data_IF_412874236360
#
_entry.id   IF_412874236360
#
_cell.length_a   1.000
_cell.length_b   1.000
_cell.length_c   1.000
_cell.angle_alpha   90.00
_cell.angle_beta   90.00
_cell.angle_gamma   90.00
#
_symmetry.space_group_name_H-M   'P 1'
#
loop_
_entity.id
_entity.type
_entity.pdbx_description
1 polymer ?
#
# COMPACT_ATOMS: atom_id res chain seq x y z
N UNK A 1 30.75 -8.76 9.95
CA UNK A 1 30.21 -9.59 9.01
C UNK A 1 31.27 -9.59 7.75
N UNK A 2 31.18 -10.36 6.66
CA UNK A 2 32.17 -10.46 5.68
C UNK A 2 31.57 -10.07 4.29
N UNK A 3 31.22 -8.47 4.33
CA UNK A 3 30.32 -8.52 2.97
C UNK A 3 30.70 -8.90 1.55
N UNK A 4 32.20 -8.91 1.42
CA UNK A 4 32.88 -9.67 0.17
C UNK A 4 32.29 -10.73 0.19
N UNK A 5 32.88 -11.65 0.87
CA UNK A 5 32.42 -12.86 0.79
C UNK A 5 30.67 -13.30 0.35
N UNK A 6 29.69 -13.01 1.07
CA UNK A 6 28.44 -12.81 0.98
C UNK A 6 28.35 -11.90 -0.40
N UNK A 7 28.97 -11.23 -1.07
CA UNK A 7 28.44 -10.26 -2.06
C UNK A 7 28.81 -11.48 -3.40
N UNK A 8 30.24 -12.30 -3.03
CA UNK A 8 30.81 -12.89 -4.21
C UNK A 8 29.46 -14.38 -4.41
N UNK A 9 29.54 -14.96 -3.22
CA UNK A 9 28.39 -16.00 -3.05
C UNK A 9 26.97 -15.33 -3.69
N UNK A 10 26.60 -14.13 -3.54
CA UNK A 10 24.82 -13.71 -3.50
C UNK A 10 24.85 -13.52 -4.98
N UNK A 11 26.30 -12.55 -5.83
CA UNK A 11 26.56 -12.77 -7.80
C UNK A 11 26.72 -14.36 -8.03
N UNK A 12 27.36 -15.42 -7.41
CA UNK A 12 27.37 -16.35 -8.16
C UNK A 12 25.83 -17.14 -8.42
N UNK A 13 25.30 -17.09 -6.68
CA UNK A 13 23.64 -17.55 -7.28
C UNK A 13 22.98 -16.89 -8.32
N UNK A 14 23.02 -15.41 -7.72
CA UNK A 14 22.06 -15.15 -9.37
C UNK A 14 23.05 -15.43 -10.70
N UNK A 15 23.60 -15.34 -11.21
CA UNK A 15 24.37 -15.71 -12.26
C UNK A 15 24.50 -16.93 -12.71
N UNK A 16 23.82 -17.49 -11.88
CA UNK A 16 24.20 -19.66 -12.05
C UNK A 16 22.57 -19.65 -12.07
N UNK A 17 21.53 -19.14 -11.38
CA UNK A 17 20.31 -19.57 -11.21
C UNK A 17 19.34 -18.93 -12.42
N UNK A 18 19.98 -17.59 -12.92
CA UNK A 18 19.08 -17.41 -14.16
C UNK A 18 18.82 -18.19 -15.37
N UNK A 19 19.62 -18.75 -16.03
CA UNK A 19 18.83 -19.15 -16.93
C UNK A 19 18.14 -20.61 -16.32
N UNK A 20 18.09 -21.29 -15.27
CA UNK A 20 17.16 -22.24 -14.45
C UNK A 20 16.10 -21.92 -14.54
N UNK A 21 16.06 -20.66 -13.89
CA UNK A 21 15.19 -20.13 -13.39
C UNK A 21 13.90 -19.71 -14.75
N UNK A 22 14.52 -19.11 -16.18
CA UNK A 22 14.15 -18.86 -17.41
C UNK A 22 13.32 -20.34 -17.67
N UNK A 23 14.34 -21.92 -17.55
CA UNK A 23 13.91 -22.99 -18.30
C UNK A 23 12.72 -23.14 -17.32
N UNK A 24 12.32 -23.06 -15.61
CA UNK A 24 11.47 -23.68 -15.54
C UNK A 24 9.86 -22.53 -15.60
N UNK A 25 10.53 -21.12 -15.36
CA UNK A 25 9.05 -20.29 -16.69
C UNK A 25 8.35 -20.99 -17.64
N UNK A 26 9.48 -21.26 -18.43
CA UNK A 26 8.76 -21.38 -19.72
C UNK A 26 8.24 -23.31 -19.73
N UNK A 27 8.73 -23.81 -18.69
CA UNK A 27 8.13 -25.14 -17.99
C UNK A 27 6.60 -24.97 -17.67
N UNK A 28 6.32 -23.87 -16.62
CA UNK A 28 5.69 -23.75 -15.75
C UNK A 28 4.48 -22.61 -16.43
N UNK A 29 4.65 -21.95 -17.53
CA UNK A 29 3.79 -21.41 -18.47
C UNK A 29 3.05 -22.92 -19.56
N UNK A 30 3.60 -23.40 -19.67
CA UNK A 30 3.26 -24.75 -21.04
C UNK A 30 2.30 -25.26 -19.64
N UNK A 31 2.77 -25.81 -18.64
CA UNK A 31 2.53 -27.30 -18.18
C UNK A 31 0.91 -26.77 -16.81
N UNK A 32 0.94 -25.93 -16.90
CA UNK A 32 0.30 -25.43 -15.34
C UNK A 32 -0.25 -24.11 -16.17
N UNK A 33 -0.29 -23.81 -17.49
CA UNK A 33 -1.36 -22.60 -17.85
C UNK A 33 -0.69 -21.07 -17.04
N UNK A 34 0.49 -21.36 -15.79
CA UNK A 34 0.47 -20.02 -15.39
C UNK A 34 -0.24 -18.52 -16.18
N UNK A 35 1.10 -18.51 -16.99
CA UNK A 35 1.03 -17.67 -18.11
C UNK A 35 -0.26 -16.63 -18.88
N UNK A 36 -0.87 -18.01 -18.83
CA UNK A 36 -2.18 -17.82 -19.32
C UNK A 36 -3.37 -17.36 -17.92
N UNK A 37 -3.11 -17.83 -16.87
CA UNK A 37 -3.93 -17.65 -16.17
C UNK A 37 -3.61 -16.34 -15.36
N UNK A 38 -2.20 -15.40 -15.69
CA UNK A 38 -1.95 -14.17 -15.58
C UNK A 38 -2.22 -13.28 -16.64
N UNK A 39 -2.45 -13.63 -17.86
CA UNK A 39 -2.67 -13.17 -18.83
C UNK A 39 -4.60 -12.74 -18.95
N UNK A 40 -5.39 -13.77 -18.46
CA UNK A 40 -6.47 -13.43 -17.60
C UNK A 40 -6.56 -12.10 -16.93
N UNK A 41 -5.96 -12.37 -15.81
CA UNK A 41 -5.90 -11.36 -14.70
C UNK A 41 -5.71 -9.78 -15.20
N UNK A 42 -4.46 -9.81 -15.71
CA UNK A 42 -4.33 -9.02 -16.95
C UNK A 42 -5.12 -7.81 -17.61
N UNK A 43 -6.24 -9.07 -18.23
CA UNK A 43 -7.15 -8.44 -18.93
C UNK A 43 -8.36 -7.90 -18.16
N UNK A 44 -8.47 -8.60 -17.39
CA UNK A 44 -9.74 -8.20 -16.49
C UNK A 44 -9.53 -6.94 -16.09
N UNK A 45 -7.78 -6.49 -15.46
CA UNK A 45 -7.72 -5.25 -14.71
C UNK A 45 -6.56 -4.31 -15.85
N UNK A 46 -7.07 -4.34 -16.92
CA UNK A 46 -6.62 -3.47 -17.78
C UNK A 46 -6.47 -2.10 -17.83
N UNK A 47 -7.27 -1.72 -17.20
CA UNK A 47 -7.56 -0.45 -16.99
C UNK A 47 -6.40 0.18 -16.02
N UNK A 48 -6.19 -0.44 -14.90
CA UNK A 48 -4.83 -0.01 -13.91
C UNK A 48 -3.70 -1.20 -14.49
N UNK A 49 -3.58 -2.46 -14.68
CA UNK A 49 -2.26 -2.70 -15.05
C UNK A 49 -1.64 -2.23 -16.73
N UNK A 50 -2.60 -2.25 -17.59
CA UNK A 50 -2.20 -1.02 -19.15
C UNK A 50 -1.96 0.01 -18.89
N UNK A 51 -1.36 0.60 -17.52
CA UNK A 51 -0.61 1.94 -17.55
C UNK A 51 0.48 1.65 -16.94
N UNK A 52 1.38 0.26 -16.73
CA UNK A 52 2.47 0.07 -17.03
C UNK A 52 2.61 0.05 -18.49
N UNK A 53 4.16 0.58 -18.74
CA UNK A 53 4.51 0.17 -20.15
C UNK A 53 4.74 -1.52 -20.58
N UNK A 54 5.04 -1.99 -21.41
CA UNK A 54 4.46 -3.34 -21.81
C UNK A 54 6.17 -4.11 -21.46
N UNK A 55 7.24 -3.72 -21.09
CA UNK A 55 8.36 -4.13 -20.53
C UNK A 55 8.49 -4.66 -19.21
N UNK A 56 7.43 -3.24 -18.07
CA UNK A 56 7.32 -3.47 -17.13
C UNK A 56 6.05 -4.78 -16.43
N UNK A 57 5.49 -4.88 -17.72
CA UNK A 57 4.06 -5.80 -17.50
C UNK A 57 4.82 -7.38 -17.80
N UNK A 58 5.38 -7.19 -18.69
CA UNK A 58 6.38 -8.50 -19.08
C UNK A 58 7.18 -8.90 -17.62
N UNK A 59 7.63 -7.99 -17.02
CA UNK A 59 8.71 -8.10 -15.83
C UNK A 59 7.64 -8.43 -14.29
N UNK A 60 6.66 -8.35 -14.58
CA UNK A 60 5.44 -8.27 -13.49
C UNK A 60 5.01 -10.30 -13.85
N UNK A 61 5.12 -10.53 -15.21
CA UNK A 61 4.45 -11.27 -15.37
C UNK A 61 5.45 -12.35 -14.88
N UNK A 62 7.07 -12.29 -15.26
CA UNK A 62 8.16 -13.21 -14.78
C UNK A 62 7.60 -12.86 -13.22
N UNK A 63 7.76 -12.08 -12.64
CA UNK A 63 8.11 -12.11 -11.09
C UNK A 63 6.45 -13.09 -10.72
N UNK A 64 5.44 -13.25 -11.03
CA UNK A 64 4.52 -13.73 -10.81
C UNK A 64 4.62 -15.16 -10.64
N UNK A 65 4.85 -15.65 -12.53
CA UNK A 65 5.47 -17.00 -12.65
C UNK A 65 6.89 -17.29 -11.54
N UNK A 66 7.58 -17.12 -11.06
CA UNK A 66 8.10 -17.55 -10.05
C UNK A 66 8.17 -17.72 -9.16
N UNK A 67 7.11 -16.63 -8.41
CA UNK A 67 6.44 -16.79 -7.18
C UNK A 67 5.53 -18.22 -7.21
N UNK A 68 4.65 -18.61 -7.97
CA UNK A 68 3.91 -19.64 -8.19
C UNK A 68 4.40 -20.58 -8.53
N UNK A 69 5.61 -20.71 -8.90
CA UNK A 69 6.77 -22.16 -8.22
C UNK A 69 7.60 -21.89 -7.57
N UNK A 70 7.77 -21.22 -6.77
CA UNK A 70 8.74 -21.55 -5.59
C UNK A 70 8.24 -20.94 -4.16
N UNK A 71 6.91 -20.12 -4.26
CA UNK A 71 5.53 -20.13 -3.04
C UNK A 71 5.93 -20.83 -2.24
N UNK A 72 5.24 -20.98 -1.10
CA UNK A 72 5.05 -22.04 0.07
C UNK A 72 3.74 -23.14 -0.41
N UNK A 73 4.22 -23.93 -0.56
CA UNK A 73 2.75 -25.04 -1.36
C UNK A 73 3.15 -24.99 -3.21
N UNK A 74 4.07 -24.14 -3.22
CA UNK A 74 4.29 -24.19 -4.77
C UNK A 74 4.48 -24.82 -5.61
N UNK A 75 4.78 -24.70 -7.05
CA UNK A 75 4.94 -25.91 -8.34
C UNK A 75 6.03 -26.75 -8.27
N UNK A 76 7.06 -25.80 -7.66
CA UNK A 76 8.21 -26.63 -7.60
C UNK A 76 8.29 -27.74 -6.95
N UNK A 77 7.39 -28.04 -6.01
CA UNK A 77 7.23 -29.65 -4.92
C UNK A 77 7.28 -30.83 -6.23
N UNK A 78 5.87 -30.43 -7.14
CA UNK A 78 5.52 -30.95 -8.61
C UNK A 78 6.59 -31.30 -9.38
N UNK A 79 7.71 -30.01 -9.70
CA UNK A 79 8.38 -29.80 -10.66
C UNK A 79 9.75 -30.64 -10.40
N UNK A 80 10.30 -30.72 -9.11
CA UNK A 80 11.28 -32.23 -8.39
C UNK A 80 11.33 -33.09 -8.88
N UNK A 81 9.81 -33.88 -9.23
CA UNK A 81 9.55 -35.34 -9.46
C UNK A 81 9.43 -35.74 -10.35
N UNK A 82 9.39 -34.29 -11.75
CA UNK A 82 8.98 -34.72 -12.81
C UNK A 82 10.39 -35.13 -13.70
N UNK A 83 10.49 -36.08 -14.60
CA UNK A 83 11.65 -36.63 -15.52
C UNK A 83 12.47 -35.42 -15.88
N UNK A 84 11.88 -34.46 -16.71
CA UNK A 84 12.89 -33.46 -17.04
C UNK A 84 13.86 -32.65 -16.47
N UNK A 85 13.17 -32.46 -14.91
CA UNK A 85 13.64 -31.86 -14.01
C UNK A 85 14.53 -32.62 -13.50
N UNK A 86 14.38 -34.24 -13.09
CA UNK A 86 15.78 -35.02 -12.42
C UNK A 86 16.38 -34.81 -13.22
N UNK A 87 16.02 -34.84 -14.71
CA UNK A 87 17.58 -35.03 -15.94
C UNK A 87 18.46 -34.06 -15.91
N UNK A 88 18.35 -32.94 -15.21
CA UNK A 88 19.10 -31.46 -15.22
C UNK A 88 20.32 -31.72 -14.55
N UNK A 89 21.43 -31.08 -14.73
CA UNK A 89 22.60 -30.93 -14.24
C UNK A 89 22.39 -31.58 -12.54
N UNK A 90 23.42 -32.23 -12.20
CA UNK A 90 22.92 -32.28 -10.54
C UNK A 90 23.29 -31.25 -9.49
N UNK A 91 24.01 -29.92 -10.43
CA UNK A 91 24.00 -28.97 -9.30
C UNK A 91 22.96 -27.61 -9.43
N UNK A 92 22.10 -28.07 -10.67
CA UNK A 92 21.14 -27.43 -10.84
C UNK A 92 19.50 -27.70 -10.20
N UNK A 93 19.36 -29.63 -10.04
CA UNK A 93 18.83 -29.93 -9.60
C UNK A 93 18.93 -30.16 -7.78
N UNK A 94 20.48 -29.59 -6.95
CA UNK A 94 20.45 -29.54 -5.65
C UNK A 94 19.87 -28.21 -5.40
N UNK A 95 20.15 -26.85 -6.26
CA UNK A 95 20.06 -25.47 -5.77
C UNK A 95 18.19 -25.46 -5.77
N UNK A 96 17.47 -26.51 -6.67
CA UNK A 96 15.99 -26.44 -7.05
C UNK A 96 15.97 -27.02 -5.56
N UNK A 97 16.18 -27.91 -5.30
CA UNK A 97 16.13 -28.71 -4.07
C UNK A 97 15.87 -27.46 -2.76
N UNK A 98 17.32 -27.24 -2.96
CA UNK A 98 16.80 -26.34 -1.72
C UNK A 98 16.08 -25.01 -1.93
N UNK A 99 16.06 -24.29 -2.86
CA UNK A 99 14.92 -23.23 -3.04
C UNK A 99 13.59 -24.01 -2.82
N UNK A 100 13.23 -25.10 -3.17
CA UNK A 100 11.99 -25.88 -2.74
C UNK A 100 11.73 -25.99 -1.12
N UNK A 101 13.15 -25.99 -0.20
CA UNK A 101 13.10 -26.05 1.49
C UNK A 101 12.88 -24.29 1.22
N UNK A 102 13.33 -23.69 1.18
CA UNK A 102 13.15 -21.79 1.89
C UNK A 102 12.33 -21.04 0.47
N UNK A 103 10.84 -21.36 1.17
CA UNK A 103 10.04 -20.46 -0.19
C UNK A 103 10.21 -19.14 -0.38
N UNK A 104 9.86 -18.57 -1.30
CA UNK A 104 10.14 -17.48 -2.01
C UNK A 104 9.18 -16.84 -1.26
N UNK A 105 9.17 -15.32 -1.34
CA UNK A 105 7.71 -14.63 -0.47
C UNK A 105 8.06 -13.35 -1.24
N UNK A 106 6.47 -12.65 -1.40
CA UNK A 106 6.58 -11.18 -1.65
C UNK A 106 6.37 -10.73 -0.38
N UNK A 107 7.33 -9.46 -0.16
CA UNK A 107 6.98 -9.08 1.59
C UNK A 107 6.83 -7.65 0.74
N UNK A 108 6.68 -6.64 1.93
CA UNK A 108 7.28 -5.08 1.76
C UNK A 108 8.08 -5.11 3.13
N UNK A 109 8.64 -3.84 2.62
CA UNK A 109 10.33 -3.93 3.68
C UNK A 109 10.77 -2.31 3.96
N UNK A 110 10.68 -1.84 5.05
CA UNK A 110 11.92 -0.99 4.61
C UNK A 110 13.28 -1.10 5.19
N UNK A 111 14.62 -0.35 4.83
CA UNK A 111 15.68 -0.88 5.48
C UNK A 111 15.90 0.55 6.86
N UNK A 112 16.72 -0.53 7.35
CA UNK A 112 17.55 0.73 8.79
C UNK A 112 18.85 1.01 8.70
N UNK A 113 19.41 0.37 8.03
CA UNK A 113 20.57 0.84 7.40
C UNK A 113 21.22 -0.01 6.48
N UNK A 114 22.65 0.54 5.69
CA UNK A 114 22.86 0.42 4.59
C UNK A 114 24.39 0.08 4.81
N UNK A 115 24.96 -1.38 5.68
CA UNK A 115 25.68 -1.83 5.97
C UNK A 115 26.86 -1.76 4.73
N UNK A 116 27.62 -1.98 4.08
CA UNK A 116 28.07 -1.88 2.30
C UNK A 116 27.54 -1.52 1.30
N UNK A 117 27.89 -1.28 0.27
CA UNK A 117 27.23 -0.81 -1.31
C UNK A 117 26.15 -2.39 -1.53
N UNK A 118 25.08 -1.85 -2.14
CA UNK A 118 23.94 -3.16 -2.11
C UNK A 118 23.65 -3.60 -1.10
N UNK A 119 24.06 -3.16 0.18
CA UNK A 119 23.32 -4.33 1.36
C UNK A 119 22.60 -3.45 2.10
N UNK A 120 21.75 -4.04 2.55
CA UNK A 120 20.65 -3.42 3.48
C UNK A 120 20.27 -4.15 4.62
N UNK A 121 20.10 -4.24 6.17
CA UNK A 121 19.29 -4.22 6.48
C UNK A 121 18.30 -4.05 6.78
N UNK A 122 17.40 -4.74 6.45
CA UNK A 122 16.16 -4.51 6.05
C UNK A 122 14.84 -5.03 7.29
N UNK A 123 13.36 -4.50 7.41
CA UNK A 123 12.78 -5.34 8.15
C UNK A 123 11.48 -5.44 7.67
N UNK A 124 11.17 -6.05 7.74
CA UNK A 124 9.34 -6.93 7.05
C UNK A 124 8.14 -5.85 7.85
N UNK A 125 7.73 -5.33 7.28
CA UNK A 125 7.03 -3.87 7.55
C UNK A 125 5.87 -4.97 8.41
N UNK A 126 5.43 -6.15 8.02
CA UNK A 126 4.17 -6.78 9.17
C UNK A 126 4.44 -8.05 9.94
N UNK A 127 5.91 -8.63 9.75
CA UNK A 127 6.27 -9.42 10.90
C UNK A 127 7.06 -8.83 11.90
N UNK A 128 8.03 -7.84 11.05
CA UNK A 128 8.72 -7.37 11.87
C UNK A 128 10.39 -7.84 11.92
N UNK A 129 10.35 -9.16 10.90
CA UNK A 129 11.50 -10.33 10.55
C UNK A 129 12.61 -8.86 10.31
N UNK A 130 14.01 -9.30 10.65
CA UNK A 130 15.07 -8.45 10.54
C UNK A 130 15.26 -9.36 9.53
N UNK A 131 16.45 -8.96 8.55
CA UNK A 131 16.99 -9.71 7.55
C UNK A 131 18.24 -8.67 6.38
N UNK A 132 19.21 -9.37 5.97
CA UNK A 132 20.25 -8.80 5.29
C UNK A 132 19.58 -9.07 3.77
N UNK A 133 19.67 -7.73 3.19
CA UNK A 133 19.41 -7.80 1.51
C UNK A 133 20.66 -7.23 0.97
N UNK A 134 20.54 -8.28 0.07
CA UNK A 134 21.45 -7.63 -1.05
C UNK A 134 21.12 -7.37 -2.27
N UNK A 135 20.41 -6.02 -2.96
CA UNK A 135 20.08 -5.47 -4.31
C UNK A 135 21.00 -4.40 -4.94
N UNK A 136 21.36 -4.65 -5.83
CA UNK A 136 21.41 -3.14 -6.81
C UNK A 136 20.38 -2.75 -6.95
N UNK A 137 18.97 -3.12 -7.33
CA UNK A 137 18.19 -2.84 -7.62
C UNK A 137 17.38 -1.55 -6.58
N UNK A 138 17.75 -1.80 -5.27
CA UNK A 138 17.26 -0.79 -4.35
C UNK A 138 18.30 -0.04 -3.81
N UNK A 139 19.77 0.18 -4.41
CA UNK A 139 20.17 0.73 -4.33
C UNK A 139 20.37 1.81 -5.74
N UNK A 140 19.44 1.46 -7.10
CA UNK A 140 19.49 2.48 -7.84
C UNK A 140 17.69 2.73 -7.44
N UNK A 141 16.98 2.82 -7.01
CA UNK A 141 15.98 3.10 -6.69
C UNK A 141 16.03 4.26 -5.63
N UNK A 142 17.04 4.04 -4.94
CA UNK A 142 17.22 5.18 -3.78
C UNK A 142 17.98 6.13 -4.43
N UNK A 143 18.73 6.08 -5.05
CA UNK A 143 19.00 7.66 -6.13
C UNK A 143 18.19 8.46 -6.36
N UNK A 144 16.96 7.88 -7.06
CA UNK A 144 15.88 8.42 -7.35
C UNK A 144 14.82 8.86 -6.68
N UNK A 145 14.73 8.33 -5.58
CA UNK A 145 13.67 8.42 -5.04
C UNK A 145 13.44 8.38 -3.66
N UNK A 146 12.86 9.07 -2.72
CA UNK A 146 12.67 8.64 -1.53
C UNK A 146 11.10 7.99 -1.11
N UNK A 147 11.91 6.53 -0.61
CA UNK A 147 10.56 5.45 -0.57
C UNK A 147 10.54 5.20 0.66
N UNK A 148 9.35 5.40 1.30
CA UNK A 148 8.38 4.59 2.65
C UNK A 148 8.82 3.01 2.62
N UNK A 149 8.26 2.32 1.68
CA UNK A 149 8.14 1.12 1.68
C UNK A 149 8.86 0.24 0.28
N UNK A 150 9.32 -0.72 0.33
CA UNK A 150 9.80 -1.59 -0.65
C UNK A 150 8.41 -2.85 -1.05
N UNK A 151 8.21 -2.75 -2.14
CA UNK A 151 7.72 -4.17 -2.34
C UNK A 151 8.05 -5.29 -3.40
N UNK A 152 7.88 -6.27 -3.13
CA UNK A 152 9.23 -7.18 -4.32
C UNK A 152 8.89 -8.83 -3.82
N UNK A 153 9.21 -9.22 -4.75
CA UNK A 153 9.72 -10.83 -4.41
C UNK A 153 11.35 -11.11 -3.90
N UNK A 154 11.43 -11.87 -2.93
CA UNK A 154 12.63 -12.22 -2.62
C UNK A 154 13.02 -13.62 -2.18
N UNK A 155 13.95 -13.90 -2.16
CA UNK A 155 14.68 -15.48 -1.70
C UNK A 155 15.86 -14.90 -0.65
N UNK A 156 16.11 -16.45 -0.17
CA UNK A 156 17.07 -16.86 0.17
C UNK A 156 17.98 -17.92 -0.27
N UNK A 157 19.48 -17.47 -0.23
CA UNK A 157 20.34 -18.45 -0.17
C UNK A 157 21.24 -18.82 0.89
N UNK A 158 20.78 -18.74 2.02
CA UNK A 158 20.96 -18.90 3.27
C UNK A 158 22.16 -18.25 4.08
N UNK A 159 22.94 -16.95 2.95
CA UNK A 159 23.43 -15.72 3.76
C UNK A 159 23.01 -14.48 3.25
N UNK A 160 22.14 -14.51 2.45
CA UNK A 160 21.46 -12.84 2.09
C UNK A 160 20.16 -13.54 1.50
N UNK A 161 19.01 -12.12 2.03
CA UNK A 161 18.02 -12.32 1.00
C UNK A 161 18.60 -11.63 -0.50
N UNK A 162 17.70 -11.91 -1.62
CA UNK A 162 17.87 -11.50 -2.89
C UNK A 162 16.61 -11.30 -3.56
N UNK A 163 16.44 -10.12 -4.20
CA UNK A 163 14.99 -9.45 -5.04
C UNK A 163 14.95 -10.40 -6.19
N UNK A 164 14.03 -10.23 -6.74
CA UNK A 164 13.69 -11.00 -7.73
C UNK A 164 12.16 -10.21 -8.70
N UNK A 165 12.58 -9.87 -9.96
CA UNK A 165 11.98 -9.26 -11.03
C UNK A 165 11.62 -7.67 -10.19
N UNK A 166 10.49 -7.14 -10.67
CA UNK A 166 10.38 -5.65 -10.29
C UNK A 166 10.32 -5.36 -8.59
N UNK A 167 11.39 -4.36 -8.74
CA UNK A 167 11.41 -4.11 -7.20
C UNK A 167 10.37 -2.75 -6.95
N UNK A 168 9.47 -2.62 -6.48
CA UNK A 168 8.04 -1.24 -6.29
C UNK A 168 8.66 -0.63 -4.81
N UNK A 169 9.09 0.54 -5.32
CA UNK A 169 9.44 1.59 -3.88
C UNK A 169 7.92 2.49 -3.99
N UNK A 170 7.21 1.86 -2.85
CA UNK A 170 6.50 2.99 -2.67
C UNK A 170 6.38 4.35 -1.88
N UNK A 171 6.66 5.20 -2.21
CA UNK A 171 6.36 6.86 -1.44
C UNK A 171 5.33 7.20 -0.71
N UNK A 172 4.86 6.65 -0.39
CA UNK A 172 3.19 6.69 0.81
C UNK A 172 2.84 5.44 1.81
N UNK A 173 2.81 4.46 0.46
CA UNK A 173 1.92 3.24 0.94
C UNK A 173 3.12 3.19 2.61
N UNK A 174 2.07 2.51 3.52
CA UNK A 174 2.84 1.84 5.10
C UNK A 174 2.12 0.70 5.24
N UNK A 175 2.28 -0.03 6.23
CA UNK A 175 1.63 -1.72 6.65
C UNK A 175 0.17 -1.38 6.94
N UNK A 176 -0.37 0.13 7.40
CA UNK A 176 -1.64 -0.12 7.51
C UNK A 176 -2.57 0.18 6.57
N UNK A 177 -1.68 0.48 5.53
CA UNK A 177 -2.14 0.98 4.32
C UNK A 177 -2.85 -0.51 3.24
N UNK A 178 -1.59 -1.03 3.30
CA UNK A 178 -1.58 -2.04 2.81
C UNK A 178 -2.54 -3.31 3.44
N UNK A 179 -2.80 -3.31 4.80
CA UNK A 179 -3.42 -4.44 5.75
C UNK A 179 -5.03 -3.63 5.39
N UNK A 180 -5.19 -2.52 5.56
CA UNK A 180 -6.82 -2.48 5.10
C UNK A 180 -6.96 -2.78 3.59
N UNK A 181 -6.18 -2.72 2.32
CA UNK A 181 -6.85 -2.72 1.36
C UNK A 181 -6.82 -4.25 1.22
N UNK A 182 -6.26 -5.35 2.22
CA UNK A 182 -6.40 -6.65 1.96
C UNK A 182 -8.01 -6.72 3.06
N UNK A 183 -7.78 -6.55 3.57
CA UNK A 183 -9.40 -6.21 4.01
C UNK A 183 -10.49 -6.00 2.91
N UNK A 184 -10.19 -5.00 1.89
CA UNK A 184 -11.16 -4.63 0.77
C UNK A 184 -11.46 -5.90 -0.10
N UNK A 185 -10.16 -6.29 -0.26
CA UNK A 185 -10.21 -7.28 -1.19
C UNK A 185 -10.58 -8.86 -0.83
N UNK A 186 -10.70 -9.14 0.71
CA UNK A 186 -11.22 -10.26 1.39
C UNK A 186 -11.67 -10.08 2.97
N UNK A 187 -12.58 -9.98 3.37
CA UNK A 187 -13.24 -9.43 4.19
C UNK A 187 -12.88 -10.66 5.69
N UNK A 188 -12.37 -11.46 5.21
CA UNK A 188 -11.84 -12.52 6.05
C UNK A 188 -10.36 -12.27 6.72
N UNK A 189 -9.69 -10.87 5.98
CA UNK A 189 -8.48 -10.10 6.47
C UNK A 189 -8.37 -9.47 7.87
N UNK A 190 -8.44 -10.56 8.99
CA UNK A 190 -8.29 -10.03 10.18
C UNK A 190 -7.11 -9.82 11.29
N UNK A 191 -6.43 -10.57 10.75
CA UNK A 191 -5.06 -10.69 11.06
C UNK A 191 -3.68 -10.23 10.02
N UNK A 192 -2.44 -10.30 10.54
CA UNK A 192 -1.24 -10.24 9.81
C UNK A 192 -1.21 -11.67 9.18
N UNK A 193 -1.35 -12.91 9.74
CA UNK A 193 -1.12 -14.48 8.96
C UNK A 193 -1.96 -14.15 7.85
N UNK A 194 -3.56 -13.58 7.67
CA UNK A 194 -4.21 -13.81 6.65
C UNK A 194 -4.21 -13.03 5.56
N UNK A 195 -3.56 -11.66 6.28
CA UNK A 195 -3.05 -10.57 5.03
C UNK A 195 -1.58 -11.39 4.60
N UNK A 196 -0.93 -12.17 4.82
CA UNK A 196 0.55 -13.04 4.31
C UNK A 196 -0.38 -14.07 3.46
N UNK A 197 -1.01 -14.86 4.05
CA UNK A 197 -1.81 -15.84 3.75
C UNK A 197 -2.46 -15.14 1.90
N UNK A 198 -3.26 -14.30 2.16
CA UNK A 198 -3.67 -13.46 0.86
C UNK A 198 -2.98 -13.21 0.01
N UNK A 199 -1.44 -12.70 0.02
CA UNK A 199 -0.77 -12.20 -0.48
C UNK A 199 -0.34 -13.54 -0.83
N UNK A 200 0.24 -14.32 -0.57
CA UNK A 200 0.36 -15.43 -1.13
C UNK A 200 -0.03 -16.48 -2.09
N UNK A 201 -1.61 -15.88 -2.09
CA UNK A 201 -2.76 -16.58 -2.42
C UNK A 201 -2.90 -16.05 -4.28
N UNK A 202 -2.78 -14.63 -3.40
CA UNK A 202 -3.74 -13.32 -4.76
C UNK A 202 -2.36 -12.38 -4.99
N UNK A 203 -1.04 -13.00 -5.23
CA UNK A 203 0.04 -11.74 -5.36
C UNK A 203 -0.81 -10.68 -6.90
N UNK A 204 -1.34 -10.67 -7.87
CA UNK A 204 -1.75 -10.06 -8.45
C UNK A 204 -2.53 -8.93 -8.30
N UNK A 205 -2.94 -8.87 -7.26
CA UNK A 205 -4.29 -8.42 -6.66
C UNK A 205 -2.45 -7.06 -6.14
N UNK A 206 -2.05 -7.56 -5.34
CA UNK A 206 -1.17 -6.98 -4.61
C UNK A 206 -0.12 -6.16 -5.87
N UNK A 207 -0.17 -6.57 -6.87
CA UNK A 207 1.21 -5.98 -8.08
C UNK A 207 0.30 -4.52 -8.25
N UNK A 208 -0.93 -4.82 -8.51
CA UNK A 208 -1.82 -3.82 -9.04
C UNK A 208 -1.32 -2.00 -8.32
N UNK A 209 -0.86 -2.54 -7.00
CA UNK A 209 -0.52 -0.89 -6.54
C UNK A 209 1.06 -0.32 -7.09
N UNK A 210 1.88 -1.04 -7.69
CA UNK A 210 2.65 -0.96 -8.11
C UNK A 210 2.54 0.54 -8.75
N UNK A 211 1.39 0.41 -9.92
CA UNK A 211 0.95 1.40 -10.82
C UNK A 211 0.17 2.94 -9.68
N UNK A 212 0.12 2.71 -8.56
CA UNK A 212 0.33 3.82 -7.51
C UNK A 212 1.99 4.47 -6.52
N UNK A 213 2.63 3.40 -7.02
CA UNK A 213 3.46 3.84 -6.26
C UNK A 213 4.63 5.21 -5.63
N UNK A 214 4.39 5.58 -7.04
CA UNK A 214 4.72 6.91 -7.54
C UNK A 214 4.25 8.43 -6.60
N UNK A 215 3.10 8.00 -5.77
CA UNK A 215 2.09 9.60 -5.47
C UNK A 215 2.76 9.35 -4.16
N UNK A 216 3.15 10.36 -4.04
CA UNK A 216 3.78 10.80 -2.91
C UNK A 216 2.89 11.22 -1.34
N UNK A 217 3.43 11.13 -0.57
CA UNK A 217 2.74 11.23 0.98
C UNK A 217 2.36 12.58 0.96
N UNK A 218 0.83 13.10 1.12
CA UNK A 218 0.13 14.41 1.38
C UNK A 218 0.73 14.33 2.44
N UNK A 219 1.12 16.31 2.63
CA UNK A 219 1.39 16.72 3.55
C UNK A 219 1.07 18.57 3.83
N UNK A 220 0.51 18.58 5.00
CA UNK A 220 0.00 20.13 5.09
C UNK A 220 1.53 20.56 6.23
N UNK A 221 2.01 21.13 6.20
CA UNK A 221 3.40 21.79 6.93
C UNK A 221 3.92 20.63 7.58
N UNK A 222 3.65 20.60 8.73
CA UNK A 222 4.02 19.17 9.46
C UNK A 222 3.17 18.14 9.83
N UNK A 223 1.80 18.11 9.40
CA UNK A 223 1.14 17.07 9.45
C UNK A 223 0.86 16.32 8.16
N UNK A 224 0.94 14.92 8.10
CA UNK A 224 0.28 13.65 6.81
C UNK A 224 -1.06 14.19 7.01
N UNK A 225 -1.52 14.30 5.83
CA UNK A 225 -2.62 13.73 5.84
C UNK A 225 -3.46 12.23 4.87
N UNK A 226 -4.42 12.03 6.38
CA UNK A 226 -4.55 10.44 6.15
C UNK A 226 -6.03 10.43 7.10
N UNK A 227 -6.79 9.60 6.72
CA UNK A 227 -7.99 9.40 7.80
C UNK A 227 -7.78 8.41 9.25
N UNK A 228 -7.96 8.75 10.24
CA UNK A 228 -7.34 8.46 11.39
C UNK A 228 -9.11 8.16 11.98
N UNK A 229 -9.52 6.95 12.18
CA UNK A 229 -10.48 6.51 12.39
C UNK A 229 -10.82 5.78 13.69
N UNK A 230 -11.61 5.73 14.45
CA UNK A 230 -11.89 4.69 15.18
C UNK A 230 -13.62 4.64 15.89
N UNK A 231 -13.96 2.93 16.12
CA UNK A 231 -15.49 3.05 16.90
C UNK A 231 -15.14 2.50 18.27
N UNK A 232 -15.92 3.20 19.05
CA UNK A 232 -15.71 2.30 20.52
C UNK A 232 -17.60 2.46 20.55
N UNK A 233 -17.94 1.08 21.57
CA UNK A 233 -19.09 1.25 22.25
C UNK A 233 -19.37 2.27 23.23
N UNK A 234 -20.36 3.14 23.31
CA UNK A 234 -20.93 3.93 24.03
C UNK A 234 -22.49 4.48 24.42
N UNK A 235 -22.91 4.68 25.99
CA UNK A 235 -24.28 4.62 25.86
C UNK A 235 -24.68 5.98 26.75
N UNK A 236 -23.46 6.55 27.46
CA UNK A 236 -23.56 7.55 27.94
C UNK A 236 -23.45 8.74 27.23
N UNK A 237 -24.09 9.43 26.83
CA UNK A 237 -24.20 10.61 26.08
C UNK A 237 -25.08 11.72 26.62
N UNK A 238 -24.15 12.65 27.32
CA UNK A 238 -24.85 13.91 27.60
C UNK A 238 -24.31 15.50 27.10
N UNK A 239 -25.35 15.73 25.70
CA UNK A 239 -25.06 16.92 25.28
C UNK A 239 -24.30 18.07 25.52
N UNK A 240 -24.74 18.08 27.17
CA UNK A 240 -24.51 19.63 27.90
C UNK A 240 -22.56 19.72 28.42
N UNK A 241 -22.59 18.35 28.27
CA UNK A 241 -20.73 18.02 28.70
C UNK A 241 -20.06 18.51 27.90
N UNK A 242 -20.92 18.34 26.32
CA UNK A 242 -20.01 18.08 25.19
C UNK A 242 -20.08 19.65 24.32
N UNK A 243 -20.79 20.54 24.20
CA UNK A 243 -20.99 21.58 23.94
C UNK A 243 -19.79 22.51 24.63
N UNK A 244 -19.61 22.43 25.55
CA UNK A 244 -18.30 23.16 26.14
C UNK A 244 -16.88 23.16 24.80
N UNK A 245 -16.52 22.28 24.56
CA UNK A 245 -15.15 21.71 23.69
C UNK A 245 -15.80 21.70 22.06
N UNK A 246 -16.80 21.27 22.07
CA UNK A 246 -17.39 20.81 20.61
C UNK A 246 -18.78 21.51 19.95
N UNK A 247 -18.33 22.03 18.51
CA UNK A 247 -19.71 22.04 17.81
C UNK A 247 -20.47 21.09 17.99
N UNK A 248 -22.16 20.76 18.03
CA UNK A 248 -23.06 19.95 18.19
C UNK A 248 -23.91 20.21 16.90
N UNK A 249 -24.07 19.27 16.21
CA UNK A 249 -25.13 19.16 15.26
C UNK A 249 -25.94 17.96 15.00
N UNK A 250 -27.16 17.73 14.83
CA UNK A 250 -28.21 16.55 14.98
C UNK A 250 -28.74 16.43 13.74
N UNK A 251 -28.98 14.88 13.70
CA UNK A 251 -29.47 14.67 12.04
C UNK A 251 -29.81 12.93 12.14
N UNK A 252 -30.92 12.52 11.89
CA UNK A 252 -31.42 11.00 12.12
C UNK A 252 -30.69 10.24 12.85
N UNK A 253 -31.33 10.43 14.41
CA UNK A 253 -30.48 9.93 15.33
C UNK A 253 -29.32 9.80 15.52
N UNK A 254 -28.12 10.68 14.71
CA UNK A 254 -27.03 11.07 14.76
C UNK A 254 -26.32 12.35 15.37
N UNK A 255 -25.41 12.25 15.83
CA UNK A 255 -25.00 13.53 16.63
C UNK A 255 -23.57 13.80 16.18
N UNK A 256 -23.37 14.68 15.63
CA UNK A 256 -21.93 15.15 14.96
C UNK A 256 -21.40 16.28 16.00
N UNK A 257 -20.01 16.10 16.30
CA UNK A 257 -19.26 16.74 17.48
C UNK A 257 -18.58 16.99 16.48
N UNK A 258 -17.96 18.30 16.16
CA UNK A 258 -16.50 18.69 15.61
C UNK A 258 -15.91 20.01 16.95
N UNK A 259 -14.76 19.38 16.84
CA UNK A 259 -13.85 19.75 17.94
C UNK A 259 -13.77 21.29 17.20
N UNK A 260 -13.76 21.89 18.27
CA UNK A 260 -13.73 23.43 18.50
C UNK A 260 -12.42 23.88 17.81
N UNK A 261 -12.06 24.78 16.94
CA UNK A 261 -10.72 25.25 16.50
C UNK A 261 -9.76 24.05 16.12
N UNK A 262 -10.24 23.14 16.12
CA UNK A 262 -9.62 21.47 14.62
C UNK A 262 -10.53 20.93 14.11
N UNK A 263 -11.68 21.43 13.42
CA UNK A 263 -13.01 21.14 13.02
C UNK A 263 -12.56 21.17 11.45
N UNK A 264 -11.62 22.40 11.36
CA UNK A 264 -11.44 22.75 9.57
C UNK A 264 -10.44 22.06 9.30
N UNK A 265 -9.98 22.32 8.20
CA UNK A 265 -8.42 22.04 7.17
C UNK A 265 -7.38 22.42 8.11
N UNK A 266 -6.34 21.58 8.17
CA UNK A 266 -6.11 20.13 8.00
C UNK A 266 -6.41 19.13 9.21
N UNK A 267 -7.24 19.08 9.67
CA UNK A 267 -7.74 18.29 10.91
C UNK A 267 -8.87 17.37 10.49
N UNK A 268 -9.81 18.10 10.25
CA UNK A 268 -11.06 17.98 10.27
C UNK A 268 -12.02 17.11 11.77
N UNK A 269 -11.32 17.06 12.60
CA UNK A 269 -11.75 16.49 14.14
C UNK A 269 -13.23 16.51 14.28
N UNK A 270 -13.36 15.36 14.11
CA UNK A 270 -14.98 14.70 14.30
C UNK A 270 -15.37 13.46 14.95
N UNK A 271 -16.39 13.27 16.11
CA UNK A 271 -16.79 12.69 16.64
C UNK A 271 -18.57 12.31 16.04
N UNK A 272 -18.62 11.26 15.74
CA UNK A 272 -20.50 10.84 15.32
C UNK A 272 -20.81 9.93 16.30
N UNK A 273 -22.24 10.18 17.26
CA UNK A 273 -22.48 9.40 18.44
C UNK A 273 -23.77 9.12 17.71
N UNK A 274 -24.13 7.73 17.60
CA UNK A 274 -25.14 6.86 17.03
C UNK A 274 -26.25 6.55 18.14
N UNK A 275 -27.71 7.24 18.19
CA UNK A 275 -28.21 6.77 19.49
C UNK A 275 -28.89 5.15 19.28
N UNK A 276 -29.18 4.72 17.57
CA UNK A 276 -29.57 3.31 17.22
C UNK A 276 -28.11 2.56 17.78
N UNK A 277 -27.02 2.75 17.49
CA UNK A 277 -26.28 1.36 17.50
C UNK A 277 -25.23 1.90 18.87
N UNK A 278 -25.78 2.40 19.89
CA UNK A 278 -24.74 2.98 20.87
C UNK A 278 -23.58 2.92 20.76
N UNK A 279 -23.14 3.92 19.78
CA UNK A 279 -21.59 3.79 18.85
C UNK A 279 -21.04 5.28 18.97
N UNK A 280 -19.86 5.84 19.27
CA UNK A 280 -19.06 6.71 18.95
C UNK A 280 -17.98 6.49 18.31
N UNK A 281 -17.69 6.94 16.39
CA UNK A 281 -17.42 7.00 15.97
C UNK A 281 -16.35 8.30 15.83
N UNK A 282 -15.09 8.04 16.06
CA UNK A 282 -13.97 9.35 16.00
C UNK A 282 -13.76 9.20 14.49
N UNK A 283 -13.30 10.50 14.26
CA UNK A 283 -12.29 10.54 12.55
C UNK A 283 -11.82 11.80 12.60
N UNK A 284 -10.65 11.98 12.55
CA UNK A 284 -9.52 12.91 12.09
C UNK A 284 -8.45 12.56 10.69
N UNK A 285 -8.28 13.84 10.22
CA UNK A 285 -7.39 13.63 8.77
C UNK A 285 -6.14 13.82 9.32
N UNK A 286 -5.43 14.16 10.69
CA UNK A 286 -4.55 13.99 11.36
C UNK A 286 -4.08 13.06 12.01
N UNK A 287 -2.55 12.30 12.63
CA UNK A 287 -2.72 11.63 13.65
C UNK A 287 -2.56 12.93 14.47
N UNK A 288 -2.29 14.00 14.45
CA UNK A 288 -2.29 15.17 15.76
C UNK A 288 -3.94 15.90 15.82
N UNK A 289 -4.61 15.57 14.91
CA UNK A 289 -6.10 16.09 15.33
C UNK A 289 -6.51 14.68 16.07
N UNK A 290 -6.17 13.65 15.48
CA UNK A 290 -7.06 12.37 16.17
C UNK A 290 -6.51 12.10 17.76
N UNK A 291 -5.28 12.49 18.47
CA UNK A 291 -4.55 12.73 19.58
C UNK A 291 -5.54 14.05 20.03
N UNK A 292 -5.38 15.07 19.65
CA UNK A 292 -6.50 16.06 19.73
C UNK A 292 -7.72 15.85 20.55
N UNK A 293 -8.60 14.83 19.74
CA UNK A 293 -9.66 14.29 19.74
C UNK A 293 -9.93 13.19 20.94
N UNK A 294 -8.55 12.86 20.87
CA UNK A 294 -8.38 11.64 22.22
C UNK A 294 -8.29 12.31 23.56
N UNK A 295 -7.27 13.91 23.78
CA UNK A 295 -7.40 14.29 24.91
C UNK A 295 -8.59 14.84 25.04
N UNK A 296 -9.47 15.30 24.28
CA UNK A 296 -10.60 15.92 24.49
C UNK A 296 -11.72 14.98 25.18
N UNK A 297 -12.13 13.64 24.61
CA UNK A 297 -12.82 12.74 25.31
C UNK A 297 -12.24 12.23 26.49
N UNK A 298 -10.79 12.00 26.94
CA UNK A 298 -10.51 11.86 27.91
C UNK A 298 -10.85 12.70 29.25
N UNK A 299 -11.02 14.38 28.74
CA UNK A 299 -11.50 14.96 29.99
C UNK A 299 -12.79 15.11 29.92
N UNK A 300 -13.47 14.44 29.67
CA UNK A 300 -15.42 14.01 29.71
C UNK A 300 -15.36 12.65 30.54
N UNK A 301 -14.18 11.82 31.08
CA UNK A 301 -14.00 10.67 31.35
C UNK A 301 -14.27 9.75 30.76
N UNK A 302 -14.50 9.68 29.18
CA UNK A 302 -14.50 8.58 27.64
C UNK A 302 -12.98 7.91 27.74
N UNK A 303 -13.33 6.68 27.87
CA UNK A 303 -11.83 5.99 27.97
C UNK A 303 -11.69 5.41 26.11
N UNK A 304 -10.85 6.08 25.14
CA UNK A 304 -10.74 5.78 23.97
C UNK A 304 -9.25 4.61 23.89
N UNK A 305 -9.38 3.48 22.94
CA UNK A 305 -7.78 3.22 22.83
C UNK A 305 -7.07 4.27 21.99
N UNK A 306 -5.75 3.75 22.34
CA UNK A 306 -4.74 5.24 21.63
C UNK A 306 -4.33 4.38 20.21
N UNK A 307 -4.54 3.49 19.80
CA UNK A 307 -4.38 2.78 18.29
C UNK A 307 -5.73 2.94 17.78
N UNK A 308 -5.57 3.61 16.34
CA UNK A 308 -7.11 3.10 15.77
C UNK A 308 -7.32 3.03 15.30
N UNK A 309 -8.22 2.21 14.62
CA UNK A 309 -9.06 1.19 13.74
C UNK A 309 -8.68 1.22 12.74
N UNK A 310 -8.85 2.57 12.21
CA UNK A 310 -8.10 3.19 10.52
C UNK A 310 -7.01 4.06 10.47
N UNK A 311 -6.04 3.65 9.78
CA UNK A 311 -5.43 4.75 9.89
C UNK A 311 -4.54 4.69 8.10
N UNK A 312 -5.50 5.52 7.25
CA UNK A 312 -5.56 5.23 5.88
C UNK A 312 -5.05 6.49 5.37
N UNK A 313 -3.68 6.62 4.06
CA UNK A 313 -3.28 7.82 3.48
C UNK A 313 -4.36 7.51 2.09
N UNK A 314 -4.13 9.12 1.59
CA UNK A 314 -5.42 9.34 0.45
C UNK A 314 -4.54 8.75 -0.86
N UNK A 315 -3.64 8.61 -0.47
CA UNK A 315 -3.20 7.94 -2.00
C UNK A 315 -3.27 5.88 -2.23
N UNK A 316 -3.77 5.57 -1.01
CA UNK A 316 -4.01 4.06 -0.70
C UNK A 316 -5.74 4.30 -0.95
N UNK A 317 -6.37 5.38 -0.66
CA UNK A 317 -7.47 5.37 -0.97
C UNK A 317 -8.08 5.34 -2.81
N UNK A 318 -7.45 6.56 -2.87
CA UNK A 318 -7.17 6.21 -4.47
C UNK A 318 -6.92 5.10 -4.98
N UNK A 319 -6.12 4.41 -4.88
CA UNK A 319 -5.96 2.98 -5.13
C UNK A 319 -6.34 1.97 -5.10
N UNK A 320 -7.45 1.58 -3.92
CA UNK A 320 -8.69 0.52 -3.93
C UNK A 320 -9.55 1.19 -4.57
N UNK A 321 -10.17 2.62 -4.38
CA UNK A 321 -11.25 2.92 -5.35
C UNK A 321 -10.80 3.02 -7.07
N UNK A 322 -9.68 2.67 -7.36
CA UNK A 322 -9.52 2.39 -8.92
C UNK A 322 -9.14 1.30 -8.89
N UNK A 323 -8.73 0.45 -8.04
CA UNK A 323 -8.36 -1.24 -8.38
C UNK A 323 -10.00 -1.91 -8.13
N UNK A 324 -10.21 -1.32 -7.56
CA UNK A 324 -11.77 -2.29 -7.24
C UNK A 324 -12.85 -1.50 -7.37
N UNK A 325 -13.05 -0.08 -8.10
CA UNK A 325 -14.13 0.23 -8.95
C UNK A 325 -15.11 0.44 -8.00
N UNK A 326 -14.84 0.85 -6.67
CA UNK A 326 -15.99 0.40 -5.55
C UNK A 326 -15.34 2.19 -4.69
N UNK A 327 -16.12 2.91 -4.21
CA UNK A 327 -15.84 4.32 -3.14
C UNK A 327 -15.92 3.67 -1.81
N UNK A 328 -14.96 3.82 -1.29
CA UNK A 328 -14.42 3.76 0.21
C UNK A 328 -15.57 4.67 0.97
N UNK A 329 -16.18 4.24 1.66
CA UNK A 329 -16.87 4.53 2.81
C UNK A 329 -16.46 4.80 3.87
N UNK A 330 -15.51 5.42 4.60
CA UNK A 330 -14.96 5.41 5.78
C UNK A 330 -15.77 6.03 7.17
N UNK A 331 -16.88 6.87 6.40
CA UNK A 331 -17.61 7.66 7.26
C UNK A 331 -19.03 8.20 6.83
N UNK A 332 -19.75 6.54 6.71
CA UNK A 332 -21.18 6.79 6.53
C UNK A 332 -21.97 7.63 6.87
N UNK A 333 -21.89 8.31 8.11
CA UNK A 333 -22.73 9.32 9.32
C UNK A 333 -22.49 10.79 8.51
N UNK A 334 -21.50 10.84 7.94
CA UNK A 334 -20.87 12.16 7.36
C UNK A 334 -22.21 12.97 6.43
N UNK A 335 -22.65 11.86 5.86
CA UNK A 335 -23.91 11.92 4.69
C UNK A 335 -25.12 12.92 5.42
N UNK A 336 -24.95 12.63 6.38
CA UNK A 336 -26.53 13.00 7.58
C UNK A 336 -26.34 14.29 7.97
N UNK A 337 -25.24 15.37 7.53
CA UNK A 337 -25.05 16.56 7.79
C UNK A 337 -24.70 17.80 6.50
N UNK A 338 -24.68 16.63 5.26
CA UNK A 338 -24.50 17.68 4.08
C UNK A 338 -26.01 18.44 3.23
N UNK A 339 -26.66 18.10 4.22
CA UNK A 339 -28.44 18.15 3.37
C UNK A 339 -28.90 19.82 4.03
N UNK A 340 -28.13 20.87 3.53
CA UNK A 340 -28.75 22.16 3.49
C UNK A 340 -28.04 22.86 2.53
N UNK A 341 -27.01 22.52 2.01
CA UNK A 341 -26.18 23.31 0.46
C UNK A 341 -26.82 22.63 -0.65
N UNK A 342 -26.32 23.05 -1.30
CA UNK A 342 -26.47 22.40 -3.34
C UNK A 342 -25.78 20.32 -3.04
N UNK A 343 -26.27 19.98 -3.33
CA UNK A 343 -25.93 18.41 -3.57
C UNK A 343 -24.32 18.24 -4.15
N UNK A 344 -23.32 19.11 -4.07
CA UNK A 344 -21.93 18.98 -4.02
C UNK A 344 -21.24 19.53 -2.81
N UNK A 345 -22.06 19.29 -1.74
CA UNK A 345 -20.93 19.97 -0.40
C UNK A 345 -20.59 18.42 0.38
N UNK A 346 -19.78 17.28 -0.28
CA UNK A 346 -19.21 16.80 0.42
C UNK A 346 -17.94 17.28 0.49
N UNK A 347 -17.49 17.35 1.89
CA UNK A 347 -16.01 18.15 1.85
C UNK A 347 -15.03 18.30 1.38
N UNK A 348 -15.56 19.87 0.28
CA UNK A 348 -15.23 20.54 -1.06
C UNK A 348 -13.89 20.00 -1.40
N UNK A 349 -12.90 20.39 -0.41
CA UNK A 349 -11.59 20.21 -0.34
C UNK A 349 -10.57 19.02 -0.29
N UNK A 350 -11.32 18.01 0.05
CA UNK A 350 -10.83 16.48 -0.19
C UNK A 350 -11.78 15.65 -1.09
N UNK A 351 -12.38 15.77 -1.81
CA UNK A 351 -13.14 15.15 -2.84
C UNK A 351 -12.21 15.97 -3.92
N UNK A 352 -12.12 17.54 -4.14
CA UNK A 352 -11.36 17.79 -4.91
C UNK A 352 -9.79 17.57 -4.55
N UNK A 353 -9.12 17.21 -3.81
CA UNK A 353 -7.63 16.79 -3.73
C UNK A 353 -7.47 15.24 -4.34
N UNK A 354 -8.60 14.30 -4.34
CA UNK A 354 -8.85 12.97 -4.72
C UNK A 354 -8.56 13.48 -6.20
N UNK A 355 -9.94 14.31 -6.90
CA UNK A 355 -9.93 13.85 -8.03
C UNK A 355 -8.81 15.11 -8.81
N UNK A 356 -8.43 16.25 -8.06
CA UNK A 356 -6.82 16.31 -8.34
C UNK A 356 -5.63 15.20 -9.01
N UNK A 357 -6.02 14.37 -7.47
CA UNK A 357 -4.77 13.02 -7.91
C UNK A 357 -4.82 12.23 -8.84
N UNK A 358 -6.41 12.10 -8.84
CA UNK A 358 -7.04 10.99 -10.64
C UNK A 358 -6.97 12.07 -11.61
N UNK A 359 -6.49 12.93 -11.76
CA UNK A 359 -6.44 13.85 -12.78
C UNK A 359 -4.60 13.86 -13.27
N UNK A 360 -4.15 13.85 -11.84
CA UNK A 360 -2.98 14.37 -11.72
C UNK A 360 -2.05 13.11 -12.14
N UNK A 361 -2.60 11.60 -11.77
CA UNK A 361 -1.14 10.71 -11.73
C UNK A 361 -1.37 9.88 -13.43
N UNK A 362 -2.39 9.55 -13.97
CA UNK A 362 -2.56 9.51 -15.47
C UNK A 362 -1.59 10.46 -16.20
N UNK A 363 -1.82 11.50 -15.98
CA UNK A 363 -1.31 12.55 -17.11
C UNK A 363 0.29 12.77 -16.61
N UNK A 364 1.07 12.79 -15.75
CA UNK A 364 2.15 12.75 -15.12
C UNK A 364 2.78 11.15 -15.52
N UNK A 365 2.01 9.93 -15.17
CA UNK A 365 2.57 8.45 -16.05
C UNK A 365 2.50 8.43 -17.43
N UNK A 366 1.85 9.14 -18.14
CA UNK A 366 1.73 9.05 -20.11
C UNK A 366 2.78 10.15 -20.19
N UNK A 367 3.03 10.88 -19.77
CA UNK A 367 4.20 11.83 -20.16
C UNK A 367 3.94 13.20 -20.65
N UNK A 368 2.48 13.54 -20.26
CA UNK A 368 1.73 14.36 -21.33
C UNK A 368 1.73 15.93 -20.28
N UNK A 369 1.89 17.01 -21.39
CA UNK A 369 2.14 18.17 -20.23
C UNK A 369 0.62 18.50 -19.44
N UNK A 370 0.93 18.75 -18.03
CA UNK A 370 0.10 19.06 -17.12
C UNK A 370 -0.11 20.48 -17.41
N UNK A 371 -1.30 20.99 -17.20
CA UNK A 371 -2.22 22.33 -17.25
C UNK A 371 -1.94 22.05 -15.68
N UNK A 372 -1.56 22.78 -14.53
CA UNK A 372 -2.05 22.51 -13.11
C UNK A 372 -3.06 23.58 -12.51
N UNK A 373 -2.82 24.70 -13.25
CA UNK A 373 -4.19 25.67 -12.23
C UNK A 373 -5.48 25.37 -13.33
N UNK A 374 -5.44 24.39 -14.53
CA UNK A 374 -6.73 24.30 -15.37
C UNK A 374 -7.04 22.96 -14.11
N UNK A 375 -6.16 22.03 -14.01
CA UNK A 375 -6.70 20.89 -12.89
C UNK A 375 -7.07 21.24 -11.59
N UNK A 376 -6.37 22.31 -11.12
CA UNK A 376 -6.72 22.83 -9.76
C UNK A 376 -8.21 23.66 -9.71
N UNK A 377 -8.23 24.62 -10.96
CA UNK A 377 -9.90 24.90 -11.23
C UNK A 377 -10.85 24.45 -11.45
N UNK A 378 -10.64 22.90 -12.13
CA UNK A 378 -11.03 21.75 -12.34
C UNK A 378 -12.14 20.72 -11.32
N UNK A 379 -10.75 21.03 -10.63
CA UNK A 379 -11.18 19.84 -9.35
C UNK A 379 -11.40 20.68 -8.05
N UNK A 380 -10.93 21.98 -8.08
CA UNK A 380 -11.55 22.67 -6.54
C UNK A 380 -10.31 22.72 -5.57
N UNK A 381 -9.15 22.12 -5.88
CA UNK A 381 -8.36 21.38 -5.19
C UNK A 381 -7.99 23.02 -4.12
N UNK A 382 -7.04 23.10 -3.01
CA UNK A 382 -6.50 24.05 -2.64
C UNK A 382 -5.05 24.01 -3.34
N UNK A 383 -5.23 25.21 -4.19
CA UNK A 383 -3.86 25.96 -4.62
C UNK A 383 -2.66 25.56 -4.39
N UNK A 384 -2.32 25.64 -2.87
CA UNK A 384 -1.34 25.06 -2.33
C UNK A 384 -1.06 23.71 -1.88
N UNK A 385 -1.58 23.28 -1.52
CA UNK A 385 -1.28 21.65 -1.47
C UNK A 385 -1.57 20.82 -2.97
N UNK A 386 -1.89 21.25 -3.93
CA UNK A 386 -2.65 20.92 -5.08
C UNK A 386 -0.27 21.40 -5.80
N UNK A 387 -0.49 22.47 -5.68
CA UNK A 387 1.36 23.39 -6.29
C UNK A 387 2.39 22.30 -5.83
N UNK A 388 2.30 22.39 -4.16
CA UNK A 388 3.01 20.99 -3.43
C UNK A 388 3.52 19.67 -4.20
N UNK A 389 1.73 19.00 -4.54
CA UNK A 389 1.90 17.78 -4.74
C UNK A 389 2.34 17.66 -6.07
N UNK A 390 2.46 18.55 -6.84
CA UNK A 390 2.36 18.53 -8.71
C UNK A 390 3.95 18.83 -8.15
N UNK A 391 4.49 19.94 -7.64
CA UNK A 391 5.77 20.20 -7.71
C UNK A 391 6.83 18.61 -7.55
N UNK A 392 6.88 18.14 -6.36
CA UNK A 392 7.64 17.32 -5.35
C UNK A 392 7.25 15.76 -6.60
N UNK A 393 6.39 15.68 -7.86
CA UNK A 393 5.88 14.81 -8.39
C UNK A 393 7.04 14.91 -9.68
N UNK A 394 6.89 16.71 -10.28
CA UNK A 394 7.42 16.89 -11.46
C UNK A 394 9.36 17.30 -10.75
N UNK A 395 9.40 17.17 -9.74
CA UNK A 395 11.15 17.89 -9.53
C UNK A 395 11.38 16.27 -9.55
N UNK A 396 10.94 15.10 -9.53
CA UNK A 396 11.35 13.65 -9.53
C UNK A 396 11.03 12.70 -10.85
N UNK A 397 10.77 13.63 -11.81
CA UNK A 397 10.71 13.10 -13.14
C UNK A 397 11.39 13.83 -14.46
N UNK A 398 12.00 15.16 -14.27
CA UNK A 398 13.05 15.77 -14.56
C UNK A 398 14.32 15.71 -14.55
N UNK A 399 14.96 14.32 -13.42
CA UNK A 399 16.06 13.48 -13.08
C UNK A 399 16.00 12.14 -13.44
#
# INVERSE_FOLDING_TARGET
MDYTAIRAKCKKTSDFSDPILNELMYYAAQRNKVNQHFDLLAKKHKSIFGRLDQSNQGLFKSQYIIHEIFKKEGLIHKYLNHSAVKSMPQEDYTYLEKQAQMPWRFTYWFFRSSPAPDFFESVDIFTGEEFLLFSPGVSLTLIDSEVATFGGLISSDGSCYQTFGPLTGFRSFQADDIFFYGGELDPLVESIDNLLALIQKDLFSFLLLSVFSAIPMVKHERHEILHVISGIEFTDFDMLLWEKDFRVEYSDEVFKMSLKELDGFPHFCCVYWSEAKEELTLSAMTDFGYDALLNSLKKLGIQVPSEPDIRLHLSMQTAIEDILGNQVDLLPYEKLFQSGSDENVKSPEMDALNDFLNLLVPAVNSKKEVDLDLMISETGADPQAARAIYKDLMKKLKK
#
